data_IF_576823390618
#
_entry.id   IF_576823390618
#
_cell.length_a   1.000
_cell.length_b   1.000
_cell.length_c   1.000
_cell.angle_alpha   90.00
_cell.angle_beta   90.00
_cell.angle_gamma   90.00
#
_symmetry.space_group_name_H-M   'P 1'
#
loop_
_entity.id
_entity.type
_entity.pdbx_description
1 polymer ?
#
# COMPACT_ATOMS: atom_id res chain seq x y z
N UNK A 1 12.83 -20.34 24.83
CA UNK A 1 11.89 -19.33 24.29
C UNK A 1 12.21 -19.51 22.31
N UNK A 2 10.98 -19.64 22.05
CA UNK A 2 10.86 -20.52 21.00
C UNK A 2 10.95 -19.44 19.96
N UNK A 3 12.56 -19.16 19.21
CA UNK A 3 13.23 -18.14 17.97
C UNK A 3 12.44 -18.32 17.25
N UNK A 4 11.11 -17.55 17.22
CA UNK A 4 10.44 -17.30 15.73
C UNK A 4 11.51 -16.80 14.57
N UNK A 5 11.49 -17.49 13.14
CA UNK A 5 12.70 -17.77 12.02
C UNK A 5 12.15 -16.07 11.43
N UNK A 6 13.18 -15.36 10.81
CA UNK A 6 12.89 -14.36 10.79
C UNK A 6 11.64 -14.70 9.11
N UNK A 7 11.99 -16.08 8.63
CA UNK A 7 10.82 -16.81 7.57
C UNK A 7 9.44 -16.04 7.80
N UNK A 8 9.35 -17.02 9.11
CA UNK A 8 8.05 -16.24 9.98
C UNK A 8 7.21 -15.65 10.02
N UNK A 9 8.48 -14.74 10.56
CA UNK A 9 7.92 -12.55 10.84
C UNK A 9 7.26 -12.07 9.26
N UNK A 10 7.77 -12.40 8.42
CA UNK A 10 7.83 -12.00 7.34
C UNK A 10 6.77 -12.32 6.53
N UNK A 11 5.95 -13.57 6.61
CA UNK A 11 5.06 -15.01 6.29
C UNK A 11 3.63 -14.21 7.09
N UNK A 12 3.76 -13.59 8.58
CA UNK A 12 3.00 -13.49 8.95
C UNK A 12 2.54 -11.90 8.54
N UNK A 13 3.89 -11.23 8.40
CA UNK A 13 3.45 -10.01 8.00
C UNK A 13 3.13 -9.21 6.61
N UNK A 14 3.12 -10.43 5.67
CA UNK A 14 2.69 -10.50 4.12
C UNK A 14 1.06 -11.28 4.79
N UNK A 15 0.43 -11.60 5.15
CA UNK A 15 -0.83 -11.82 5.70
C UNK A 15 -1.55 -10.65 6.26
N UNK A 16 -1.00 -9.89 6.94
CA UNK A 16 -1.20 -8.30 7.32
C UNK A 16 -1.89 -7.46 6.08
N UNK A 17 -0.79 -7.24 5.88
CA UNK A 17 -0.75 -6.38 4.03
C UNK A 17 -1.55 -7.30 3.38
N UNK A 18 -1.74 -8.30 3.15
CA UNK A 18 -3.12 -9.09 2.46
C UNK A 18 -4.59 -8.90 2.77
N UNK A 19 -4.75 -8.77 3.65
CA UNK A 19 -6.09 -8.33 5.11
C UNK A 19 -6.15 -6.99 4.81
N UNK A 20 -5.04 -5.81 4.85
CA UNK A 20 -4.89 -4.46 4.44
C UNK A 20 -5.55 -4.05 3.05
N UNK A 21 -4.57 -4.43 2.52
CA UNK A 21 -5.25 -4.75 0.51
C UNK A 21 -6.30 -5.18 0.28
N UNK A 22 -7.14 -5.91 0.80
CA UNK A 22 -8.38 -6.27 0.60
C UNK A 22 -9.22 -5.20 1.47
N UNK A 23 -8.98 -4.63 2.39
CA UNK A 23 -9.80 -3.69 2.75
C UNK A 23 -9.77 -2.40 2.13
N UNK A 24 -8.56 -2.31 1.31
CA UNK A 24 -7.88 -1.00 0.61
C UNK A 24 -8.82 -0.76 -0.82
N UNK A 25 -8.65 -1.87 -1.38
CA UNK A 25 -9.67 -2.42 -2.53
C UNK A 25 -10.58 -2.18 -2.50
N UNK A 26 -11.68 -2.88 -1.81
CA UNK A 26 -12.94 -2.38 -1.02
C UNK A 26 -13.22 -0.91 -0.82
N UNK A 27 -12.44 -0.24 -0.52
CA UNK A 27 -12.67 1.02 -0.12
C UNK A 27 -12.56 1.95 -1.45
N UNK A 28 -11.65 1.39 -2.38
CA UNK A 28 -10.90 2.17 -3.95
C UNK A 28 -12.14 1.77 -4.48
N UNK A 29 -13.07 0.72 -4.78
CA UNK A 29 -13.75 0.13 -5.71
C UNK A 29 -14.97 1.11 -5.55
N UNK A 30 -15.54 1.56 -4.19
CA UNK A 30 -16.76 2.41 -3.80
C UNK A 30 -16.02 3.71 -4.10
N UNK A 31 -14.76 4.10 -3.68
CA UNK A 31 -14.81 5.68 -3.99
C UNK A 31 -14.59 5.77 -5.56
N UNK A 32 -13.96 5.05 -6.64
CA UNK A 32 -13.93 4.58 -8.24
C UNK A 32 -14.88 4.81 -8.68
N UNK A 33 -16.51 4.29 -8.33
CA UNK A 33 -17.59 4.91 -8.47
C UNK A 33 -18.17 6.32 -8.62
N UNK A 34 -17.46 7.42 -7.99
CA UNK A 34 -17.42 8.98 -8.11
C UNK A 34 -16.39 9.39 -9.38
N UNK A 35 -17.13 10.02 -9.37
CA UNK A 35 -16.15 11.29 -10.23
C UNK A 35 -15.48 12.55 -9.24
N UNK A 36 -13.91 11.96 -9.26
CA UNK A 36 -13.29 13.04 -7.93
C UNK A 36 -12.80 14.24 -8.73
N UNK A 37 -13.82 15.10 -8.37
CA UNK A 37 -13.66 16.64 -8.99
C UNK A 37 -13.48 17.91 -8.21
N UNK A 38 -12.94 18.60 -8.03
CA UNK A 38 -13.27 19.90 -7.26
C UNK A 38 -14.63 20.15 -6.55
N UNK A 39 -15.61 19.88 -7.03
CA UNK A 39 -17.10 20.25 -6.99
C UNK A 39 -17.70 18.69 -6.35
N UNK A 40 -17.17 17.52 -6.56
CA UNK A 40 -17.29 16.29 -5.67
C UNK A 40 -16.21 16.62 -4.28
N UNK A 41 -15.69 17.10 -4.14
CA UNK A 41 -14.91 17.56 -2.65
C UNK A 41 -15.29 18.77 -1.89
N UNK A 42 -16.16 19.68 -2.61
CA UNK A 42 -16.88 20.79 -2.08
C UNK A 42 -18.49 20.28 -1.48
N UNK A 43 -19.21 19.12 -2.03
CA UNK A 43 -19.99 18.35 -1.74
C UNK A 43 -19.75 17.55 -0.21
N UNK A 44 -18.75 17.56 0.12
CA UNK A 44 -18.33 16.46 1.11
C UNK A 44 -18.81 17.03 2.33
N UNK A 45 -18.60 18.59 2.48
CA UNK A 45 -19.63 19.11 4.07
C UNK A 45 -20.65 18.86 4.47
N UNK A 46 -21.53 18.46 3.06
CA UNK A 46 -22.60 18.24 2.73
C UNK A 46 -23.46 16.37 2.97
N UNK A 47 -22.44 15.52 2.47
CA UNK A 47 -22.37 14.68 2.30
C UNK A 47 -21.62 13.56 3.51
N UNK A 48 -21.83 13.95 5.01
CA UNK A 48 -20.97 12.87 5.81
C UNK A 48 -21.11 11.54 5.44
N UNK A 49 -21.95 10.59 5.13
CA UNK A 49 -21.35 9.27 4.25
C UNK A 49 -20.08 9.39 3.67
N UNK A 50 -20.44 10.24 2.45
CA UNK A 50 -19.23 10.15 1.84
C UNK A 50 -17.85 10.16 2.04
N UNK A 51 -17.63 11.28 3.09
CA UNK A 51 -16.84 12.05 3.52
C UNK A 51 -16.11 10.56 4.81
N UNK A 52 -17.04 9.97 5.94
CA UNK A 52 -16.61 8.86 5.94
C UNK A 52 -15.92 7.71 4.99
N UNK A 53 -16.29 7.60 3.90
CA UNK A 53 -15.95 6.68 3.32
C UNK A 53 -14.62 6.69 2.49
N UNK A 54 -14.14 8.38 2.17
CA UNK A 54 -12.98 8.93 2.20
C UNK A 54 -12.20 9.01 2.64
N UNK A 55 -12.38 8.95 4.33
CA UNK A 55 -11.68 8.80 5.24
C UNK A 55 -10.94 7.42 5.79
N UNK A 56 -11.82 6.13 5.07
CA UNK A 56 -11.85 5.16 4.97
C UNK A 56 -10.69 4.58 4.43
N UNK A 57 -10.86 5.54 3.05
CA UNK A 57 -10.02 5.15 1.78
C UNK A 57 -8.49 5.46 2.13
N UNK A 58 -7.86 6.83 2.70
CA UNK A 58 -7.49 7.41 2.78
C UNK A 58 -6.50 6.43 4.04
N UNK A 59 -7.18 6.26 4.74
CA UNK A 59 -6.51 5.67 6.32
C UNK A 59 -6.18 4.43 5.88
N UNK A 60 -6.41 3.40 4.68
CA UNK A 60 -6.37 2.28 4.52
C UNK A 60 -4.65 2.09 3.75
N UNK A 61 -5.03 3.37 2.40
CA UNK A 61 -3.88 3.61 1.40
C UNK A 61 -2.90 3.66 2.26
N UNK A 62 -2.64 4.60 3.53
CA UNK A 62 -1.46 4.68 4.00
C UNK A 62 -1.59 3.59 5.45
N UNK A 63 -2.23 2.74 5.75
CA UNK A 63 -2.05 1.72 6.69
C UNK A 63 -0.89 0.82 5.74
N UNK A 64 -1.68 0.50 4.92
CA UNK A 64 -0.81 -0.37 3.98
C UNK A 64 0.20 -0.31 3.21
N UNK A 65 0.60 1.26 2.95
CA UNK A 65 1.84 2.03 2.88
C UNK A 65 2.71 1.52 3.43
N UNK A 66 2.35 1.88 4.76
CA UNK A 66 3.34 1.72 6.32
C UNK A 66 3.97 0.57 6.56
N UNK A 67 2.46 -0.32 6.43
CA UNK A 67 2.98 -1.64 6.93
C UNK A 67 3.87 -2.40 5.71
N UNK A 68 3.77 -1.86 4.61
CA UNK A 68 4.99 -2.60 3.48
C UNK A 68 6.32 -1.94 3.84
N UNK A 69 6.05 -0.71 3.66
CA UNK A 69 8.05 0.23 4.15
C UNK A 69 8.25 -0.19 5.33
N UNK A 70 7.73 -0.11 6.25
CA UNK A 70 8.12 -0.39 7.86
C UNK A 70 8.58 -1.57 8.14
N UNK A 71 7.61 -2.86 7.57
CA UNK A 71 7.83 -3.73 8.17
C UNK A 71 7.86 -4.89 7.14
N UNK A 72 7.35 -5.28 6.32
CA UNK A 72 7.17 -6.64 5.14
C UNK A 72 8.90 -5.70 4.62
N UNK A 73 9.02 -4.84 3.79
CA UNK A 73 10.53 -5.05 3.20
C UNK A 73 11.84 -5.65 4.46
N UNK A 74 11.58 -5.19 5.59
CA UNK A 74 12.86 -5.19 6.14
C UNK A 74 12.65 -6.09 6.57
N UNK A 75 11.12 -6.92 7.63
CA UNK A 75 11.18 -8.64 7.51
C UNK A 75 11.65 -9.59 6.37
N UNK A 76 11.02 -9.21 4.86
CA UNK A 76 11.92 -9.67 4.07
C UNK A 76 13.16 -9.81 3.65
N UNK A 77 14.38 -8.44 3.62
CA UNK A 77 15.25 -8.60 3.53
C UNK A 77 16.06 -9.32 4.90
N UNK A 78 14.79 -9.60 6.07
CA UNK A 78 16.05 -10.08 7.14
C UNK A 78 15.70 -11.58 6.78
N UNK A 79 15.14 -12.17 6.23
CA UNK A 79 14.43 -13.41 5.95
C UNK A 79 15.68 -13.96 4.52
N UNK A 80 16.26 -12.82 3.71
CA UNK A 80 17.05 -13.70 2.94
C UNK A 80 18.35 -13.39 3.71
N UNK A 81 18.64 -13.81 5.06
CA UNK A 81 20.02 -12.83 5.63
C UNK A 81 19.91 -11.90 5.07
N UNK A 82 20.02 -10.62 4.97
CA UNK A 82 20.24 -9.19 4.62
C UNK A 82 19.81 -8.73 5.95
N UNK A 83 20.73 -7.39 6.48
CA UNK A 83 20.50 -6.29 7.27
C UNK A 83 19.45 -5.70 6.75
N UNK A 84 18.41 -5.37 7.17
CA UNK A 84 17.92 -4.13 7.05
C UNK A 84 18.77 -2.69 7.31
N UNK A 85 18.38 -1.67 6.49
CA UNK A 85 19.04 -0.14 6.47
C UNK A 85 17.91 0.84 6.52
N UNK A 86 18.19 2.07 6.48
CA UNK A 86 17.18 3.00 6.62
C UNK A 86 15.96 2.80 5.05
N UNK A 87 14.95 3.41 5.36
CA UNK A 87 13.85 3.25 4.35
C UNK A 87 14.18 3.42 2.65
N UNK A 88 15.07 4.54 2.64
CA UNK A 88 15.63 4.42 0.78
C UNK A 88 16.81 3.31 0.65
N UNK A 89 17.50 2.93 1.58
CA UNK A 89 18.57 1.81 0.89
C UNK A 89 17.44 0.54 1.13
N UNK A 90 16.33 0.52 1.59
CA UNK A 90 15.74 -0.97 1.89
C UNK A 90 14.84 -0.78 0.33
N UNK A 91 14.25 0.27 0.32
CA UNK A 91 13.53 0.84 -1.27
C UNK A 91 14.76 0.73 -2.22
N UNK A 92 15.90 0.59 -2.26
CA UNK A 92 16.46 0.71 -3.45
C UNK A 92 16.80 -1.43 -3.47
N UNK A 93 16.97 -1.91 -2.24
CA UNK A 93 17.04 -3.11 -2.46
C UNK A 93 16.38 -3.91 -3.02
N UNK A 94 14.94 -3.41 -2.81
CA UNK A 94 14.06 -4.09 -3.27
C UNK A 94 13.56 -3.81 -4.57
N UNK A 95 13.62 -2.82 -5.29
CA UNK A 95 13.94 -2.52 -6.79
C UNK A 95 14.92 -3.39 -6.97
N UNK A 96 16.52 -3.60 -6.77
CA UNK A 96 16.84 -4.00 -7.12
C UNK A 96 16.76 -5.67 -7.39
N UNK A 97 16.37 -6.43 -6.83
CA UNK A 97 15.48 -7.51 -6.33
C UNK A 97 14.02 -8.19 -7.16
N UNK A 98 13.92 -6.65 -7.80
CA UNK A 98 12.48 -6.92 -8.55
C UNK A 98 11.27 -7.52 -7.48
N UNK A 99 11.21 -6.95 -6.47
CA UNK A 99 9.84 -6.73 -5.73
C UNK A 99 9.31 -5.94 -5.54
N UNK A 100 9.60 -4.44 -5.90
CA UNK A 100 9.62 -3.15 -6.24
C UNK A 100 10.24 -2.73 -7.43
N UNK A 101 8.94 -2.07 -8.38
CA UNK A 101 9.11 -1.69 -9.74
C UNK A 101 9.69 -0.26 -9.98
N UNK A 102 9.61 0.90 -9.22
CA UNK A 102 10.27 2.20 -9.16
C UNK A 102 10.62 2.99 -7.62
N UNK A 103 11.84 3.31 -7.21
CA UNK A 103 12.15 3.64 -5.73
C UNK A 103 11.51 5.28 -5.81
N UNK A 104 11.42 5.68 -6.90
CA UNK A 104 10.89 7.24 -7.07
C UNK A 104 9.39 7.44 -6.74
N UNK A 105 8.69 6.55 -7.91
CA UNK A 105 6.93 6.47 -7.42
C UNK A 105 6.70 6.03 -6.37
N UNK A 106 7.71 5.49 -5.58
CA UNK A 106 7.39 5.17 -3.95
C UNK A 106 7.46 6.20 -3.18
N UNK A 107 8.72 6.77 -3.37
CA UNK A 107 8.90 8.16 -2.72
C UNK A 107 7.95 9.20 -2.92
N UNK A 108 7.18 9.31 -4.10
CA UNK A 108 6.08 10.13 -4.34
C UNK A 108 4.79 9.96 -3.61
N UNK A 109 4.31 8.62 -3.74
CA UNK A 109 3.12 7.98 -2.87
C UNK A 109 3.73 8.10 -1.74
N UNK A 110 4.65 8.10 -0.94
CA UNK A 110 5.02 8.56 0.50
C UNK A 110 4.53 9.86 1.01
N UNK A 111 5.14 10.95 0.15
CA UNK A 111 4.29 12.36 0.15
C UNK A 111 2.96 12.28 -0.30
N UNK A 112 2.54 11.66 -1.14
CA UNK A 112 1.17 12.37 -1.36
C UNK A 112 0.41 11.73 -0.11
N UNK A 113 0.58 10.45 0.71
CA UNK A 113 -0.13 10.39 1.60
C UNK A 113 -0.11 11.02 2.97
N UNK A 114 1.02 11.88 3.25
CA UNK A 114 1.04 12.87 4.30
C UNK A 114 0.07 14.25 3.70
N UNK A 115 -0.02 14.05 2.17
CA UNK A 115 -0.78 15.68 1.67
C UNK A 115 -2.10 15.06 1.67
N UNK A 116 -3.18 13.71 1.67
CA UNK A 116 -3.68 13.84 2.38
C UNK A 116 -4.75 13.71 3.46
N UNK A 117 -4.10 13.82 4.60
CA UNK A 117 -4.13 13.56 6.17
C UNK A 117 -3.82 14.99 6.35
N UNK A 118 -3.11 16.28 5.59
CA UNK A 118 -3.33 17.51 6.42
C UNK A 118 -3.99 18.22 4.92
N UNK A 119 -3.95 17.80 3.77
CA UNK A 119 -4.76 18.91 2.69
C UNK A 119 -6.23 19.10 2.52
N UNK A 120 -7.11 18.55 3.49
CA UNK A 120 -8.30 18.09 3.39
C UNK A 120 -9.56 19.10 3.13
N UNK A 121 -8.55 20.43 4.02
CA UNK A 121 -9.62 21.56 4.29
C UNK A 121 -8.64 22.80 3.54
N UNK A 122 -7.65 22.96 2.58
CA UNK A 122 -7.15 23.94 2.34
C UNK A 122 -7.41 24.49 0.77
N UNK A 123 -7.61 23.37 -0.07
CA UNK A 123 -7.82 23.57 -1.63
C UNK A 123 -8.74 22.65 -2.45
N UNK A 124 -10.07 22.06 -2.78
CA UNK A 124 -10.56 21.68 -2.92
C UNK A 124 -9.75 20.43 -4.22
N UNK A 125 -9.23 21.90 -5.24
CA UNK A 125 -8.75 21.92 -6.77
C UNK A 125 -6.98 20.40 -6.22
N UNK A 126 -6.57 21.03 -5.60
CA UNK A 126 -5.33 20.28 -4.93
C UNK A 126 -5.58 19.34 -4.39
N UNK A 127 -6.77 18.58 -3.99
CA UNK A 127 -7.00 18.12 -2.79
C UNK A 127 -7.70 16.67 -3.99
N UNK A 128 -8.31 16.60 -5.03
CA UNK A 128 -8.86 16.19 -6.32
C UNK A 128 -7.68 15.47 -7.14
N UNK A 129 -6.80 16.69 -7.28
CA UNK A 129 -5.79 16.04 -7.56
C UNK A 129 -5.55 14.93 -7.42
N UNK A 130 -4.67 14.91 -5.66
CA UNK A 130 -4.37 14.11 -4.51
C UNK A 130 -5.10 12.76 -4.90
N UNK A 131 -6.29 13.20 -4.46
CA UNK A 131 -6.83 11.47 -4.45
C UNK A 131 -7.30 10.81 -5.88
N UNK A 132 -6.48 11.79 -6.70
CA UNK A 132 -6.72 10.86 -8.30
C UNK A 132 -5.29 10.30 -8.17
N UNK A 133 -4.41 10.87 -7.86
CA UNK A 133 -3.13 10.01 -7.88
C UNK A 133 -3.25 9.11 -6.60
N UNK A 134 -3.52 9.01 -5.94
CA UNK A 134 -3.74 8.33 -4.81
C UNK A 134 -4.76 6.84 -4.76
N UNK A 135 -5.21 7.18 -6.23
CA UNK A 135 -6.24 5.87 -6.42
C UNK A 135 -5.17 4.95 -7.63
N UNK A 136 -4.24 5.90 -8.26
CA UNK A 136 -3.35 5.20 -9.17
C UNK A 136 -2.69 4.31 -8.15
N UNK A 137 -1.54 5.21 -7.60
CA UNK A 137 -0.87 4.55 -6.67
C UNK A 137 -1.58 3.06 -5.33
N UNK A 138 -2.57 2.92 -5.27
CA UNK A 138 -3.09 1.74 -5.23
C UNK A 138 -2.53 0.92 -6.00
N UNK A 139 -2.37 0.80 -7.29
CA UNK A 139 -2.04 -0.18 -8.10
C UNK A 139 -0.36 -0.49 -7.65
N UNK A 140 0.25 0.18 -7.72
CA UNK A 140 1.62 0.23 -6.92
C UNK A 140 1.53 -0.31 -5.61
N UNK A 141 0.90 0.01 -4.64
CA UNK A 141 0.94 -0.74 -3.34
C UNK A 141 0.64 -2.36 -3.59
N UNK A 142 -0.49 -2.81 -4.75
CA UNK A 142 -1.00 -3.83 -4.71
C UNK A 142 -0.02 -4.65 -5.35
N UNK A 143 0.77 -3.57 -6.09
CA UNK A 143 1.34 -5.08 -7.00
C UNK A 143 2.78 -5.23 -6.38
N UNK A 144 3.18 -4.21 -5.60
CA UNK A 144 4.38 -4.47 -4.74
C UNK A 144 4.15 -5.76 -4.33
N UNK A 145 2.74 -5.51 -3.34
CA UNK A 145 2.14 -7.08 -2.06
C UNK A 145 2.65 -7.99 -3.24
N UNK A 146 2.05 -8.24 -4.42
CA UNK A 146 1.73 -9.19 -5.06
C UNK A 146 3.27 -9.71 -5.57
N UNK A 147 3.93 -9.06 -5.48
CA UNK A 147 5.45 -9.55 -5.94
C UNK A 147 6.23 -9.78 -5.11
N UNK A 148 5.78 -9.23 -3.62
CA UNK A 148 6.48 -9.88 -2.42
C UNK A 148 6.34 -11.45 -2.47
N UNK A 149 4.82 -11.49 -2.85
CA UNK A 149 4.36 -13.01 -2.38
C UNK A 149 4.80 -13.67 -3.29
N UNK A 150 5.11 -13.26 -4.40
CA UNK A 150 5.57 -13.98 -5.94
C UNK A 150 7.06 -14.55 -5.11
N UNK A 151 7.98 -13.98 -5.31
CA UNK A 151 9.03 -13.76 -4.57
C UNK A 151 9.21 -14.71 -3.70
N UNK A 152 8.52 -14.93 -2.03
CA UNK A 152 8.35 -15.59 -1.14
C UNK A 152 8.09 -17.12 -2.09
N UNK A 153 7.45 -16.91 -3.29
CA UNK A 153 7.20 -18.86 -3.96
C UNK A 153 8.52 -18.84 -4.87
N UNK A 154 9.04 -17.79 -5.44
CA UNK A 154 10.57 -18.26 -6.43
C UNK A 154 11.33 -18.43 -5.66
N UNK A 155 12.24 -17.21 -4.70
CA UNK A 155 13.29 -17.69 -4.15
C UNK A 155 13.32 -17.99 -2.85
N UNK A 156 12.41 -18.06 -2.23
CA UNK A 156 11.83 -18.85 -0.51
C UNK A 156 11.31 -19.95 -0.70
N UNK A 157 10.94 -20.53 -1.64
CA UNK A 157 10.80 -21.87 -2.38
C UNK A 157 9.25 -22.44 -1.02
N UNK A 158 8.76 -21.19 -0.57
CA UNK A 158 7.43 -21.30 0.07
C UNK A 158 6.22 -21.92 -0.63
N UNK A 159 5.12 -23.15 -0.31
CA UNK A 159 3.95 -23.57 -0.78
C UNK A 159 2.94 -22.39 -1.31
N UNK A 160 2.80 -22.46 -2.35
CA UNK A 160 1.01 -21.55 -2.96
C UNK A 160 0.03 -21.73 -1.36
N UNK A 161 0.19 -22.85 -0.77
CA UNK A 161 -0.79 -22.80 -0.20
C UNK A 161 -0.63 -21.87 1.52
N UNK A 162 0.70 -22.10 1.66
CA UNK A 162 1.17 -20.97 2.90
C UNK A 162 0.76 -19.20 2.12
N UNK A 163 0.91 -19.30 1.01
CA UNK A 163 0.96 -17.64 0.53
C UNK A 163 -0.63 -17.40 0.77
N UNK A 164 -0.61 -15.82 1.47
CA UNK A 164 -2.08 -15.38 1.24
C UNK A 164 -2.03 -15.01 -0.19
N UNK A 165 -3.49 -14.92 -0.66
CA UNK A 165 -4.04 -14.72 -1.98
C UNK A 165 -3.40 -13.70 -2.71
N UNK A 166 -3.32 -13.32 -4.09
CA UNK A 166 -3.12 -11.82 -4.59
C UNK A 166 -4.04 -11.12 -4.57
N UNK A 167 -4.05 -10.08 -4.30
CA UNK A 167 -4.86 -8.48 -4.54
C UNK A 167 -4.86 -8.32 -5.98
N UNK A 168 -6.00 -7.91 -5.98
CA UNK A 168 -6.44 -7.15 -7.97
C UNK A 168 -7.33 -6.29 -7.09
N UNK A 169 -7.04 -5.18 -8.17
CA UNK A 169 -7.72 -3.81 -8.03
C UNK A 169 -9.08 -3.79 -9.21
N UNK A 170 -10.26 -3.44 -8.77
CA UNK A 170 -11.56 -3.98 -10.05
C UNK A 170 -10.66 -2.74 -11.36
N UNK A 171 -11.05 -3.23 -12.60
CA UNK A 171 -10.95 -2.31 -13.74
C UNK A 171 -11.15 -0.49 -13.65
N UNK A 172 -10.16 -0.25 -13.60
CA UNK A 172 -10.34 1.71 -13.48
C UNK A 172 -11.69 1.99 -14.34
#
# INVERSE_FOLDING_TARGET
>A
MNQVLPVDRFLHTLEIVAYEGKHLAYSWERLNAFPIDPGWVRGLESAPEMAERLEAFVSRFGRMQDTIADKLIPQWLASLAEKPGSLIENLNRAEKLGVLDNVEEWLEALKLRNRLVHEYMQSPESFAEDLTMAKEYCNLLVGTYNRFRDDARMRMEISEEKLPEKIVLGEA
#
